data_IF_824207721226
#
_entry.id   IF_824207721226
#
_cell.length_a   1.000
_cell.length_b   1.000
_cell.length_c   1.000
_cell.angle_alpha   90.00
_cell.angle_beta   90.00
_cell.angle_gamma   90.00
#
_symmetry.space_group_name_H-M   'P 1'
#
loop_
_entity.id
_entity.type
_entity.pdbx_description
1 polymer ?
#
# COMPACT_ATOMS: atom_id res chain seq x y z
N UNK A 1 -0.89 -9.91 -9.76
CA UNK A 1 -0.33 -8.74 -9.10
C UNK A 1 -1.16 -8.65 -7.91
N UNK A 2 -2.24 -9.25 -7.59
CA UNK A 2 -3.47 -8.91 -6.39
C UNK A 2 -2.57 -10.17 -4.89
N UNK A 3 -1.79 -10.60 -5.18
CA UNK A 3 -1.19 -11.51 -4.32
C UNK A 3 -0.36 -10.95 -3.17
N UNK A 4 0.81 -10.52 -4.30
CA UNK A 4 1.70 -9.59 -2.90
C UNK A 4 0.94 -8.91 -1.95
N UNK A 5 0.09 -8.06 -2.85
CA UNK A 5 -0.57 -6.87 -1.89
C UNK A 5 -1.42 -7.46 -0.36
N UNK A 6 -1.93 -8.60 -1.15
CA UNK A 6 -2.80 -9.62 0.29
C UNK A 6 -1.96 -10.18 1.21
N UNK A 7 -0.52 -10.28 0.90
CA UNK A 7 0.32 -11.33 1.92
C UNK A 7 0.98 -9.92 2.76
N UNK A 8 1.15 -8.55 2.37
CA UNK A 8 1.37 -7.40 2.69
C UNK A 8 0.30 -6.57 3.86
N UNK A 9 -0.83 -6.92 3.06
CA UNK A 9 -1.79 -6.30 4.05
C UNK A 9 -2.43 -7.25 5.49
N UNK A 10 -1.93 -8.64 5.14
CA UNK A 10 -2.37 -9.49 6.10
C UNK A 10 -0.74 -9.69 7.55
N UNK A 11 0.28 -9.04 6.96
CA UNK A 11 1.65 -8.85 7.71
C UNK A 11 1.04 -7.30 8.57
N UNK A 12 0.81 -6.14 8.04
CA UNK A 12 0.39 -4.89 8.76
C UNK A 12 -0.78 -5.19 9.79
N UNK A 13 -1.66 -6.17 8.92
CA UNK A 13 -3.18 -6.57 10.20
C UNK A 13 -2.53 -6.86 11.23
N UNK A 14 -1.88 -7.96 11.23
CA UNK A 14 -1.25 -9.08 12.00
C UNK A 14 -0.23 -7.80 13.09
N UNK A 15 0.38 -7.16 12.69
CA UNK A 15 1.05 -6.05 13.32
C UNK A 15 0.39 -4.64 14.62
N UNK A 16 -0.72 -4.42 13.80
CA UNK A 16 -1.43 -3.78 14.24
C UNK A 16 -2.61 -3.88 15.12
N UNK A 17 -3.18 -5.46 14.74
CA UNK A 17 -4.85 -6.01 15.57
C UNK A 17 -3.98 -6.72 16.51
N UNK A 18 -2.76 -7.86 16.28
CA UNK A 18 -2.70 -8.80 17.99
C UNK A 18 -2.13 -8.24 18.83
N UNK A 19 -1.34 -7.39 18.65
CA UNK A 19 -1.33 -6.47 19.95
C UNK A 19 -2.11 -5.91 20.49
N UNK A 20 -3.26 -5.93 20.47
CA UNK A 20 -4.10 -5.09 21.17
C UNK A 20 -4.51 -4.07 21.59
N UNK A 21 -3.62 -3.25 21.04
CA UNK A 21 -3.66 -1.29 21.62
C UNK A 21 -4.28 -0.72 20.45
N UNK A 22 -4.78 -1.10 19.23
CA UNK A 22 -5.12 0.12 18.17
C UNK A 22 -5.97 -0.15 17.02
N UNK A 23 -7.18 -0.79 17.31
CA UNK A 23 -7.49 -1.38 16.01
C UNK A 23 -8.13 -0.14 15.47
N UNK A 24 -8.30 1.03 15.76
CA UNK A 24 -8.18 1.99 15.20
C UNK A 24 -6.92 2.90 13.74
N UNK A 25 -6.16 2.11 14.40
CA UNK A 25 -5.21 2.28 13.41
C UNK A 25 -5.26 1.07 12.29
N UNK A 26 -5.93 0.26 12.13
CA UNK A 26 -5.84 -0.31 11.03
C UNK A 26 -6.05 0.14 9.65
N UNK A 27 -7.14 0.60 9.37
CA UNK A 27 -8.26 1.25 8.31
C UNK A 27 -6.58 2.09 8.02
N UNK A 28 -6.30 3.51 8.55
CA UNK A 28 -5.48 4.24 8.24
C UNK A 28 -4.15 3.44 7.61
N UNK A 29 -3.49 2.74 8.37
CA UNK A 29 -2.38 1.79 8.00
C UNK A 29 -2.67 0.95 6.39
N UNK A 30 -3.99 0.41 6.23
CA UNK A 30 -3.82 -0.34 5.06
C UNK A 30 -4.23 0.92 4.28
N UNK A 31 -4.80 2.28 4.51
CA UNK A 31 -4.98 3.05 3.46
C UNK A 31 -3.33 3.53 2.98
N UNK A 32 -2.25 3.78 3.96
CA UNK A 32 -1.03 4.22 3.64
C UNK A 32 -0.23 3.17 2.54
N UNK A 33 -0.81 1.31 3.40
CA UNK A 33 -0.56 0.75 2.29
C UNK A 33 -0.24 0.70 0.96
N UNK A 34 -2.03 0.95 0.40
CA UNK A 34 -2.05 1.15 -0.51
C UNK A 34 -1.72 1.90 -1.82
N UNK A 35 -1.53 3.36 -1.12
CA UNK A 35 -0.87 5.06 -1.45
C UNK A 35 0.34 4.11 -1.75
N UNK A 36 1.10 3.44 -0.51
CA UNK A 36 2.78 3.20 -1.24
C UNK A 36 2.60 2.43 -2.45
N UNK A 37 2.18 1.21 -2.32
CA UNK A 37 2.18 -0.14 -3.39
C UNK A 37 2.06 0.80 -4.39
N UNK A 38 0.77 1.22 -4.91
CA UNK A 38 0.68 2.10 -6.03
C UNK A 38 1.62 2.73 -6.42
N UNK A 39 2.25 3.78 -5.82
CA UNK A 39 3.40 4.59 -5.70
C UNK A 39 5.05 3.89 -6.63
N UNK A 40 4.96 2.41 -5.53
CA UNK A 40 5.99 1.41 -6.36
C UNK A 40 5.98 0.71 -7.70
N UNK A 41 4.52 1.00 -7.92
CA UNK A 41 4.14 0.52 -8.82
C UNK A 41 4.84 1.34 -10.28
N UNK A 42 4.00 2.48 -10.19
CA UNK A 42 4.14 3.66 -11.25
C UNK A 42 6.22 3.58 -10.96
N UNK A 43 6.61 3.39 -10.08
CA UNK A 43 8.07 4.07 -10.21
C UNK A 43 8.74 2.73 -10.67
N UNK A 44 8.32 0.94 -10.66
CA UNK A 44 8.77 0.04 -10.93
C UNK A 44 8.22 0.16 -12.78
N UNK A 45 7.25 0.57 -13.04
CA UNK A 45 6.68 0.85 -14.55
C UNK A 45 7.24 1.85 -15.31
N UNK A 46 8.07 2.08 -14.35
CA UNK A 46 8.76 3.54 -15.19
C UNK A 46 8.21 5.29 -15.35
N UNK A 47 8.08 6.36 -15.32
CA UNK A 47 7.53 7.19 -15.56
C UNK A 47 6.93 7.23 -17.14
N UNK A 48 5.97 7.12 -17.44
CA UNK A 48 5.18 7.06 -18.45
C UNK A 48 5.80 8.65 -18.85
N UNK A 49 6.15 9.33 -19.46
CA UNK A 49 6.54 10.80 -19.60
C UNK A 49 5.35 11.30 -20.22
N UNK A 50 4.23 11.62 -19.89
CA UNK A 50 3.10 12.01 -20.75
C UNK A 50 4.07 13.50 -21.20
N UNK A 51 3.76 13.42 -22.73
CA UNK A 51 4.23 14.74 -23.37
C UNK A 51 2.95 15.30 -22.74
N UNK A 52 2.81 16.37 -21.41
CA UNK A 52 2.30 17.53 -21.99
C UNK A 52 2.93 18.62 -22.96
N UNK A 53 2.55 18.02 -23.62
CA UNK A 53 2.37 19.40 -24.86
C UNK A 53 1.29 19.94 -25.44
N UNK A 54 1.03 20.84 -24.78
CA UNK A 54 0.04 22.50 -25.74
C UNK A 54 0.48 23.37 -24.43
#
# INVERSE_FOLDING_TARGET
>A
MRKEFRKMAKAVKNQVSDNYYRPDLTKPALARLSSVYRSLQVAKSGVKKKNRQS
#
